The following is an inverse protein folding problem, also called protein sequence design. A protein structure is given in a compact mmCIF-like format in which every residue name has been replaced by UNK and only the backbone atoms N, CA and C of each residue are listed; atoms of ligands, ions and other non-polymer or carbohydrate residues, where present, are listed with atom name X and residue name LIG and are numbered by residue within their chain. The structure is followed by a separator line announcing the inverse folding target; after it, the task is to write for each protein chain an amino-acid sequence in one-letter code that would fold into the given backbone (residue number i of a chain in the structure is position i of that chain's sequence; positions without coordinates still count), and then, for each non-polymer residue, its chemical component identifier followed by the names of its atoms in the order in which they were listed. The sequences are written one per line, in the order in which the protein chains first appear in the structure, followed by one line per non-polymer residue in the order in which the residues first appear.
data_IF_768133841715
#
_entry.id   IF_768133841715
#
_cell.length_a   1.000
_cell.length_b   1.000
_cell.length_c   1.000
_cell.angle_alpha   90.00
_cell.angle_beta   90.00
_cell.angle_gamma   90.00
#
_symmetry.space_group_name_H-M   'P 1'
#
loop_
_entity.id
_entity.type
_entity.pdbx_description
1 polymer ?
#
# COMPACT_ATOMS: atom_id res chain seq x y z
N UNK A 1 17.47 1.92 32.98
CA UNK A 1 18.15 1.72 32.47
C UNK A 1 17.57 0.45 31.16
N UNK A 2 16.93 -0.63 31.37
CA UNK A 2 16.70 -1.47 30.35
C UNK A 2 15.17 -1.74 29.86
N UNK A 3 14.35 -0.90 30.41
CA UNK A 3 12.95 -1.14 29.17
C UNK A 3 13.23 -0.59 27.75
N UNK A 4 14.07 0.18 27.70
CA UNK A 4 14.42 0.45 26.41
C UNK A 4 14.51 -0.20 24.73
N UNK A 5 15.80 -1.44 25.45
CA UNK A 5 16.31 -2.06 24.22
C UNK A 5 14.74 -3.53 24.57
N UNK A 6 13.99 -3.99 25.43
CA UNK A 6 12.89 -5.02 25.33
C UNK A 6 11.96 -4.29 24.06
N UNK A 7 11.66 -2.95 24.88
CA UNK A 7 10.36 -2.64 23.90
C UNK A 7 11.22 -2.27 22.31
N UNK A 8 12.23 -1.84 22.09
CA UNK A 8 13.16 -1.88 20.51
C UNK A 8 12.91 -3.05 20.36
N UNK A 9 13.33 -4.11 21.31
CA UNK A 9 13.18 -5.24 20.27
C UNK A 9 11.85 -5.97 19.66
N UNK A 10 10.81 -5.81 20.70
CA UNK A 10 9.76 -6.19 20.07
C UNK A 10 8.57 -5.21 18.64
N UNK A 11 9.25 -3.73 19.06
CA UNK A 11 8.67 -3.59 17.86
C UNK A 11 9.48 -3.42 17.17
N UNK A 12 10.59 -4.03 16.53
CA UNK A 12 11.43 -4.09 15.71
C UNK A 12 10.39 -5.77 15.27
N UNK A 13 10.22 -6.45 16.20
CA UNK A 13 9.98 -8.23 15.65
C UNK A 13 8.10 -8.03 14.64
N UNK A 14 7.38 -6.53 15.74
CA UNK A 14 6.40 -6.63 15.20
C UNK A 14 6.19 -5.67 13.80
N UNK A 15 7.49 -5.41 12.93
CA UNK A 15 7.64 -4.26 12.67
C UNK A 15 8.22 -5.24 10.85
N UNK A 16 8.86 -6.31 11.15
CA UNK A 16 8.99 -7.67 10.50
C UNK A 16 7.83 -8.43 10.22
N UNK A 17 7.20 -8.79 11.16
CA UNK A 17 5.73 -9.71 11.12
C UNK A 17 4.51 -8.87 10.19
N UNK A 18 5.22 -7.54 10.37
CA UNK A 18 4.15 -6.66 9.41
C UNK A 18 4.66 -6.60 7.83
N UNK A 19 5.88 -6.72 7.55
CA UNK A 19 6.66 -7.02 6.22
C UNK A 19 6.22 -8.06 6.02
N UNK A 20 6.24 -9.48 6.69
CA UNK A 20 5.93 -10.69 6.21
C UNK A 20 4.42 -10.63 6.07
N UNK A 21 3.63 -9.99 6.31
CA UNK A 21 2.11 -10.15 6.23
C UNK A 21 2.04 -9.22 5.14
N UNK A 22 2.60 -8.17 5.25
CA UNK A 22 2.58 -7.39 3.80
C UNK A 22 3.11 -8.30 2.51
N UNK A 23 4.16 -9.42 2.22
CA UNK A 23 4.73 -9.67 1.32
C UNK A 23 3.53 -10.67 1.02
N UNK A 24 3.12 -11.90 1.96
CA UNK A 24 1.94 -12.71 1.77
C UNK A 24 0.84 -11.93 0.98
N UNK A 25 0.03 -10.76 1.91
CA UNK A 25 -1.24 -10.12 0.93
C UNK A 25 -0.86 -9.53 0.01
N UNK A 26 0.64 -8.88 -0.27
CA UNK A 26 1.10 -8.46 -1.34
C UNK A 26 0.57 -9.72 -2.73
N UNK A 27 1.46 -10.25 -2.31
CA UNK A 27 1.39 -11.19 -3.46
C UNK A 27 0.13 -12.11 -3.81
N UNK A 28 -0.81 -12.29 -2.49
CA UNK A 28 -1.90 -12.42 -3.21
C UNK A 28 -2.60 -12.37 -3.65
N UNK A 29 -2.76 -10.84 -2.98
CA UNK A 29 -3.63 -9.56 -3.72
C UNK A 29 -3.44 -9.48 -5.78
N UNK A 30 -2.07 -9.33 -5.60
CA UNK A 30 -1.46 -9.05 -7.38
C UNK A 30 -1.99 -9.88 -8.43
N UNK A 31 -1.73 -11.58 -7.22
CA UNK A 31 -2.19 -12.66 -8.57
C UNK A 31 -3.40 -12.79 -8.61
N UNK A 32 -4.44 -12.35 -7.77
CA UNK A 32 -5.78 -12.11 -7.70
C UNK A 32 -6.62 -10.73 -8.55
N UNK A 33 -5.36 -9.88 -8.50
CA UNK A 33 -5.61 -8.70 -9.04
C UNK A 33 -5.75 -8.53 -10.72
N UNK A 34 -4.36 -9.56 -11.15
CA UNK A 34 -3.62 -10.22 -12.77
C UNK A 34 -4.83 -10.75 -13.19
N UNK A 35 -5.08 -11.90 -12.22
CA UNK A 35 -6.14 -12.67 -13.13
C UNK A 35 -7.77 -12.33 -13.22
N UNK A 36 -8.66 -11.93 -12.47
CA UNK A 36 -9.88 -11.55 -11.93
C UNK A 36 -10.01 -9.94 -12.07
N UNK A 37 -8.89 -9.18 -12.15
CA UNK A 37 -9.44 -7.24 -12.14
C UNK A 37 -10.12 -7.39 -10.70
N UNK A 38 -10.08 -7.69 -9.18
CA UNK A 38 -10.41 -7.58 -8.41
C UNK A 38 -9.63 -7.55 -7.20
N UNK A 39 -9.96 -6.63 -5.70
CA UNK A 39 -9.38 -6.86 -5.11
C UNK A 39 -9.90 -7.79 -3.84
N UNK A 40 -10.38 -8.24 -3.43
CA UNK A 40 -11.08 -9.31 -2.83
C UNK A 40 -11.02 -8.62 -1.47
N UNK A 41 -12.23 -7.85 -0.55
CA UNK A 41 -12.59 -7.76 0.73
C UNK A 41 -12.27 -8.70 1.76
N UNK A 42 -12.28 -9.45 1.45
CA UNK A 42 -12.13 -10.87 2.41
C UNK A 42 -10.36 -10.74 2.91
N UNK A 43 -9.92 -10.36 2.15
CA UNK A 43 -8.34 -10.46 2.18
C UNK A 43 -7.87 -9.06 2.74
N UNK A 44 -8.40 -8.21 1.90
CA UNK A 44 -7.70 -6.42 2.27
C UNK A 44 -8.41 -5.87 3.67
N UNK A 45 -9.34 -6.30 4.20
CA UNK A 45 -10.09 -5.61 5.11
C UNK A 45 -9.22 -6.20 6.59
N UNK A 46 -9.14 -8.10 6.31
CA UNK A 46 -8.11 -8.30 7.65
C UNK A 46 -6.52 -7.97 7.23
N UNK A 47 -6.30 -7.64 6.36
CA UNK A 47 -4.86 -7.30 6.30
C UNK A 47 -5.17 -5.58 6.28
N UNK A 48 -5.85 -4.84 6.28
CA UNK A 48 -5.72 -3.31 7.22
C UNK A 48 -6.44 -3.78 8.56
N UNK A 49 -6.84 -4.34 8.77
CA UNK A 49 -7.01 -4.02 10.41
C UNK A 49 -5.84 -4.81 11.49
N UNK A 50 -5.00 -5.92 10.58
CA UNK A 50 -3.78 -6.36 10.95
C UNK A 50 -2.68 -5.45 11.30
N UNK A 51 -2.52 -4.56 10.05
CA UNK A 51 -1.72 -3.54 9.62
C UNK A 51 -1.68 -2.25 10.79
N UNK A 52 -2.88 -1.61 11.09
CA UNK A 52 -3.12 -1.05 11.72
C UNK A 52 -3.14 -1.45 13.53
N UNK A 53 -3.41 -2.31 13.88
CA UNK A 53 -3.33 -3.40 15.05
C UNK A 53 -1.81 -3.14 15.55
N UNK A 54 -1.11 -3.70 14.32
CA UNK A 54 0.64 -3.59 14.63
C UNK A 54 1.33 -2.01 14.54
N UNK A 55 0.40 -1.22 14.11
CA UNK A 55 1.17 -0.25 14.07
C UNK A 55 1.01 0.55 15.11
N UNK A 56 -0.58 0.63 15.85
CA UNK A 56 -0.56 0.80 17.25
C UNK A 56 0.29 0.68 18.09
N UNK A 57 0.42 -1.22 18.13
CA UNK A 57 1.47 -1.56 19.06
C UNK A 57 3.00 -0.91 18.97
N UNK A 58 3.39 -0.79 17.73
CA UNK A 58 4.67 -0.72 17.31
C UNK A 58 4.73 1.46 17.89
N UNK A 59 3.64 2.48 17.79
CA UNK A 59 3.74 3.27 18.17
C UNK A 59 3.19 3.52 19.96
N UNK A 60 2.78 2.39 20.86
CA UNK A 60 2.34 2.73 22.02
C UNK A 60 4.22 1.97 22.80
N UNK A 61 4.65 1.06 22.04
CA UNK A 61 6.27 0.63 22.56
C UNK A 61 6.89 1.80 22.11
N UNK A 62 6.61 2.51 21.59
CA UNK A 62 8.00 3.18 21.04
C UNK A 62 7.38 4.78 21.16
N UNK A 63 6.82 5.17 21.68
CA UNK A 63 5.89 6.32 22.02
C UNK A 63 6.11 7.45 20.80
N UNK A 64 5.64 6.47 19.48
CA UNK A 64 5.74 7.92 18.28
C UNK A 64 3.89 7.63 18.04
N UNK A 65 3.31 8.48 18.87
CA UNK A 65 1.92 8.86 18.51
C UNK A 65 1.51 9.20 17.19
N UNK A 66 2.35 10.27 16.48
CA UNK A 66 2.54 11.41 15.75
C UNK A 66 2.82 10.59 14.26
N UNK A 67 4.16 9.72 14.35
CA UNK A 67 3.62 8.33 13.16
C UNK A 67 2.40 7.73 12.96
N UNK A 68 2.20 7.52 14.11
CA UNK A 68 0.94 6.62 13.41
C UNK A 68 -0.22 7.60 13.21
N UNK A 69 -0.59 8.75 13.59
CA UNK A 69 -1.32 9.76 13.02
C UNK A 69 -1.15 9.58 11.53
N UNK A 70 0.63 10.10 11.50
CA UNK A 70 0.67 10.29 10.15
C UNK A 70 0.33 9.82 8.85
N UNK A 71 1.06 7.95 9.31
CA UNK A 71 0.45 6.75 8.60
C UNK A 71 -1.22 6.74 8.72
N UNK A 72 -1.83 7.44 9.33
CA UNK A 72 -3.86 7.34 9.03
C UNK A 72 -4.05 8.46 7.99
N UNK A 73 -3.23 9.31 8.09
CA UNK A 73 -3.41 10.49 7.58
C UNK A 73 -3.10 10.47 6.27
N UNK A 74 -1.89 9.74 5.93
CA UNK A 74 -1.60 9.36 4.73
C UNK A 74 -2.01 8.43 4.08
N UNK A 75 -2.70 7.26 4.77
CA UNK A 75 -3.91 6.12 4.32
C UNK A 75 -5.12 7.04 3.82
N UNK A 76 -5.93 7.37 4.30
CA UNK A 76 -7.32 8.30 3.80
C UNK A 76 -6.79 9.41 3.09
N UNK A 77 -5.68 10.01 3.07
CA UNK A 77 -5.31 11.19 1.63
C UNK A 77 -5.14 10.27 0.64
N UNK A 78 -4.15 9.20 0.50
CA UNK A 78 -4.25 8.38 -0.71
C UNK A 78 -5.26 7.84 -1.14
N UNK A 79 -6.28 7.18 -0.35
CA UNK A 79 -7.55 6.78 -0.33
C UNK A 79 -9.09 7.33 -1.18
N UNK A 80 -8.82 8.58 -0.23
CA UNK A 80 -9.27 9.57 -0.87
C UNK A 80 -9.20 10.34 -2.22
N UNK A 81 -7.52 10.60 -2.66
CA UNK A 81 -7.48 10.69 -4.03
C UNK A 81 -7.85 9.90 -4.95
N UNK A 82 -7.47 8.60 -4.58
CA UNK A 82 -8.19 7.41 -5.69
C UNK A 82 -9.63 7.56 -5.49
N UNK A 83 -10.62 7.62 -4.41
CA UNK A 83 -12.44 7.80 -4.35
C UNK A 83 -12.29 9.32 -5.25
N UNK A 84 -11.77 9.93 -5.28
CA UNK A 84 -11.40 11.17 -6.58
C UNK A 84 -11.79 10.88 -7.83
N UNK A 85 -10.37 9.95 -7.95
CA UNK A 85 -10.39 10.01 -9.40
C UNK A 85 -11.33 8.93 -9.96
N UNK A 86 -11.96 7.87 -8.93
CA UNK A 86 -12.91 6.75 -9.46
C UNK A 86 -14.32 7.67 -9.76
N UNK A 87 -14.91 8.31 -8.61
CA UNK A 87 -15.85 9.46 -9.01
C UNK A 87 -15.79 10.50 -10.57
N UNK A 88 -14.37 10.56 -11.06
CA UNK A 88 -14.59 11.78 -12.09
C UNK A 88 -14.32 10.73 -13.33
N UNK A 89 -13.48 9.43 -13.06
CA UNK A 89 -13.37 8.31 -13.81
C UNK A 89 -13.65 6.95 -13.66
N UNK A 90 -15.05 6.76 -13.49
CA UNK A 90 -14.91 5.25 -12.65
C UNK A 90 -14.75 3.84 -13.84
N UNK A 91 -14.37 4.32 -14.57
CA UNK A 91 -13.51 2.88 -15.37
C UNK A 91 -12.30 2.88 -15.14
N UNK A 92 -11.19 3.98 -14.58
CA UNK A 92 -9.95 3.94 -14.38
C UNK A 92 -9.49 3.11 -13.24
N UNK A 93 -10.40 3.30 -12.07
CA UNK A 93 -9.61 2.94 -10.91
C UNK A 93 -10.68 1.93 -10.28
N UNK A 94 -10.86 0.92 -9.53
CA UNK A 94 -11.46 0.15 -9.04
C UNK A 94 -11.40 0.50 -7.88
N UNK A 95 -13.04 -0.04 -7.00
CA UNK A 95 -13.29 0.47 -6.00
C UNK A 95 -11.91 -0.66 -4.61
N UNK A 96 -11.62 -1.81 -5.24
CA UNK A 96 -10.29 -2.09 -4.79
C UNK A 96 -9.23 -1.50 -4.83
N UNK A 97 -8.46 -0.79 -5.30
CA UNK A 97 -7.54 -0.02 -6.00
C UNK A 97 -7.22 0.80 -4.50
N UNK A 98 -8.90 1.66 -4.50
CA UNK A 98 -9.18 3.01 -3.49
C UNK A 98 -8.67 2.77 -2.04
N UNK A 99 -9.20 1.40 -1.47
CA UNK A 99 -9.19 0.50 -0.44
C UNK A 99 -7.76 0.04 -0.42
N UNK A 100 -7.08 0.19 -1.21
CA UNK A 100 -5.38 -0.91 -1.61
C UNK A 100 -4.50 0.55 -1.00
N UNK A 101 -5.18 1.51 -1.56
CA UNK A 101 -4.16 2.65 -1.42
C UNK A 101 -4.82 3.30 0.02
N UNK A 102 -5.54 2.87 0.77
CA UNK A 102 -5.20 3.05 2.18
C UNK A 102 -4.51 2.45 2.91
N UNK A 103 -4.53 1.15 2.49
CA UNK A 103 -3.68 0.37 3.61
C UNK A 103 -2.22 0.62 3.24
N UNK A 104 -1.41 0.80 1.94
CA UNK A 104 -0.44 1.05 1.76
C UNK A 104 0.23 2.80 2.33
N UNK A 105 -0.66 3.40 2.13
CA UNK A 105 -0.86 4.15 2.94
C UNK A 105 -0.59 4.60 4.22
N UNK A 106 -0.87 3.44 4.88
CA UNK A 106 -0.81 2.96 6.76
C UNK A 106 1.11 2.64 7.03
N UNK A 107 1.40 1.92 5.94
CA UNK A 107 2.87 1.50 6.04
C UNK A 107 3.38 2.61 5.67
N UNK A 108 3.52 3.59 4.41
CA UNK A 108 4.57 4.12 3.93
C UNK A 108 4.45 5.71 4.69
N UNK A 109 3.19 6.24 5.34
CA UNK A 109 2.73 7.03 6.03
C UNK A 109 3.20 6.96 7.66
N UNK A 110 3.88 6.06 8.10
CA UNK A 110 4.17 5.60 9.63
C UNK A 110 5.60 5.87 9.63
N UNK A 111 6.47 5.37 8.16
CA UNK A 111 7.85 5.63 7.71
C UNK A 111 8.12 7.06 7.73
N UNK A 112 6.96 7.91 6.85
CA UNK A 112 7.30 9.29 6.61
C UNK A 112 6.27 10.33 4.91
N UNK A 113 6.17 11.31 4.63
CA UNK A 113 5.64 11.68 3.93
C UNK A 113 6.43 11.66 2.64
N UNK A 114 8.07 11.51 2.86
CA UNK A 114 8.71 11.13 1.54
C UNK A 114 8.64 9.76 1.06
N UNK A 115 8.51 8.84 2.27
CA UNK A 115 8.05 7.41 1.61
C UNK A 115 6.57 7.28 1.15
N UNK A 116 6.08 7.79 1.25
CA UNK A 116 4.50 8.57 0.69
C UNK A 116 4.95 8.54 -0.77
N UNK A 117 5.25 9.55 -0.93
CA UNK A 117 5.49 10.25 -2.03
C UNK A 117 5.81 9.49 -2.90
N UNK A 118 7.37 8.53 -2.44
CA UNK A 118 8.24 7.83 -3.39
C UNK A 118 7.31 6.38 -3.71
N UNK A 119 6.17 5.95 -2.73
CA UNK A 119 5.60 4.94 -2.99
C UNK A 119 4.78 5.50 -4.51
N UNK A 120 3.58 6.52 -4.08
CA UNK A 120 2.83 6.76 -5.29
C UNK A 120 3.43 7.37 -6.82
N UNK A 121 4.72 7.64 -6.42
CA UNK A 121 5.56 8.41 -7.69
C UNK A 121 6.04 6.53 -8.41
N UNK A 122 6.18 5.89 -7.36
CA UNK A 122 6.54 4.44 -8.29
C UNK A 122 5.89 3.77 -8.62
N UNK A 123 4.81 3.79 -7.96
CA UNK A 123 3.53 3.05 -8.44
C UNK A 123 2.91 3.91 -9.64
N UNK A 124 2.94 4.61 -9.95
CA UNK A 124 2.35 5.49 -11.09
C UNK A 124 3.47 5.39 -12.41
N UNK A 125 4.57 5.53 -11.88
CA UNK A 125 5.69 5.23 -13.04
C UNK A 125 5.93 3.74 -13.57
N UNK A 126 5.89 2.53 -12.92
CA UNK A 126 5.73 1.30 -13.19
C UNK A 126 4.37 0.83 -13.97
N UNK A 127 3.17 1.51 -13.18
CA UNK A 127 2.20 1.34 -14.06
C UNK A 127 2.12 2.24 -15.92
N UNK A 128 2.62 3.22 -15.66
CA UNK A 128 2.85 4.11 -17.10
C UNK A 128 3.75 3.46 -17.93
N UNK A 129 5.17 2.82 -17.06
CA UNK A 129 6.14 2.16 -18.32
C UNK A 129 5.44 1.05 -18.74
N UNK A 130 4.95 0.38 -18.06
CA UNK A 130 3.78 -1.30 -18.08
C UNK A 130 2.58 -0.85 -19.51
N UNK A 131 2.26 0.05 -19.05
CA UNK A 131 0.66 0.85 -19.97
C UNK A 131 1.68 1.17 -21.35
N UNK A 132 2.59 1.75 -21.09
CA UNK A 132 3.43 1.91 -23.23
C UNK A 132 3.90 0.75 -23.36
N UNK A 133 4.57 -0.30 -22.95
CA UNK A 133 5.05 -1.30 -22.75
C UNK A 133 3.98 -2.02 -24.05
N UNK A 134 2.61 -2.20 -23.31
CA UNK A 134 1.73 -3.06 -24.18
C UNK A 134 1.06 -2.49 -24.88
N UNK A 135 0.64 -1.75 -24.67
CA UNK A 135 0.35 -0.24 -26.45
C UNK A 135 1.24 -0.50 -27.59
N UNK A 136 2.72 -0.55 -27.05
CA UNK A 136 3.88 -0.66 -28.23
C UNK A 136 3.74 -1.90 -28.90
N UNK A 137 3.49 -3.22 -27.78
CA UNK A 137 3.37 -4.01 -28.59
C UNK A 137 2.00 -4.43 -28.73
N UNK A 138 1.35 -4.20 -29.05
CA UNK A 138 -0.31 -4.12 -29.36
C UNK A 138 -0.91 -5.49 -28.79
N UNK A 139 -0.38 -5.35 -27.69
CA UNK A 139 -1.15 -6.34 -26.36
C UNK A 139 -2.14 -5.95 -25.74
N UNK A 140 -2.37 -4.67 -25.83
CA UNK A 140 -3.72 -4.07 -25.08
C UNK A 140 -3.96 -2.91 -26.33
N UNK A 141 -5.60 -2.39 -25.96
CA UNK A 141 -5.58 -1.42 -26.71
C UNK A 141 -6.07 -0.27 -25.63
N UNK A 142 -6.92 0.38 -26.20
CA UNK A 142 -6.98 2.45 -25.01
C UNK A 142 -8.25 1.72 -24.22
N UNK A 143 -8.91 0.80 -24.52
CA UNK A 143 -10.30 -0.11 -23.73
C UNK A 143 -9.87 -0.94 -23.12
N UNK A 144 -8.56 -1.82 -22.82
CA UNK A 144 -8.27 -2.62 -21.87
C UNK A 144 -8.26 -2.42 -20.71
N UNK A 145 -8.61 -2.76 -19.59
CA UNK A 145 -8.76 -2.43 -17.56
C UNK A 145 -7.14 -2.76 -17.86
N UNK A 146 -6.31 -1.87 -17.12
CA UNK A 146 -4.97 -2.59 -16.39
C UNK A 146 -5.36 -2.69 -14.87
N UNK A 147 -4.79 -3.56 -14.13
CA UNK A 147 -4.63 -4.27 -13.02
C UNK A 147 -3.82 -3.32 -12.43
N UNK A 148 -4.16 -2.39 -11.63
CA UNK A 148 -3.76 -1.19 -10.92
C UNK A 148 -3.13 -1.65 -9.44
N UNK A 149 -3.64 -3.11 -8.78
CA UNK A 149 -3.06 -3.22 -7.89
C UNK A 149 -1.42 -3.79 -7.57
N UNK A 150 -0.91 -4.30 -8.56
CA UNK A 150 0.12 -4.86 -8.46
C UNK A 150 1.07 -3.82 -8.46
N UNK A 151 0.93 -2.76 -9.42
CA UNK A 151 2.06 -1.83 -9.37
C UNK A 151 1.95 -0.91 -8.06
N UNK A 152 0.53 -0.70 -7.46
CA UNK A 152 0.50 -0.11 -6.51
C UNK A 152 1.62 -0.64 -5.07
N UNK A 153 1.40 -1.85 -4.94
CA UNK A 153 1.75 -3.01 -4.26
C UNK A 153 3.97 -2.97 -4.39
N UNK A 154 3.75 -3.12 -5.83
CA UNK A 154 5.68 -3.10 -6.03
C UNK A 154 6.12 -1.58 -6.03
N UNK A 155 5.48 -0.36 -6.03
CA UNK A 155 5.94 0.80 -5.93
C UNK A 155 6.07 1.11 -4.20
N UNK A 156 4.91 0.67 -3.53
CA UNK A 156 5.07 0.73 -2.15
C UNK A 156 6.43 0.10 -1.69
N UNK A 157 6.48 -1.44 -1.86
CA UNK A 157 7.39 -2.32 -1.40
C UNK A 157 8.94 -1.52 -1.49
N UNK A 158 8.99 -0.61 -3.34
CA UNK A 158 10.53 -0.44 -3.59
C UNK A 158 10.31 0.88 -2.59
N UNK A 159 9.62 1.58 -2.62
CA UNK A 159 9.47 2.66 -1.61
C UNK A 159 9.92 2.52 0.17
N UNK A 160 9.29 1.45 0.71
CA UNK A 160 9.62 0.61 1.75
C UNK A 160 10.80 0.20 2.08
N UNK A 161 11.29 -0.49 1.33
CA UNK A 161 12.44 -0.97 1.21
C UNK A 161 13.83 0.25 0.99
N UNK A 162 13.97 1.33 0.11
CA UNK A 162 14.37 2.44 0.41
C UNK A 162 14.35 3.37 1.02
N UNK A 163 13.60 3.43 2.50
CA UNK A 163 13.48 4.07 3.77
C UNK A 163 14.12 3.90 4.92
#
# INVERSE_FOLDING_TARGET
MTSGSGAEFLAGALLLLGGAIFAVCAVALSFIDLTEHRLPNRILYPWAGVTTGILILVALLLGDLPGLLRGVAAGLLWGFVFLLVRLVHPPSIGMGDVKLAVVLGLYTGFLGWVTVAAAVVLSFVLAGVVAIILLITRQADRRTRIAFGPFLIIGTALALIGS
#
